data_IF_753068018380
#
_entry.id   IF_753068018380
#
_cell.length_a   1.000
_cell.length_b   1.000
_cell.length_c   1.000
_cell.angle_alpha   90.00
_cell.angle_beta   90.00
_cell.angle_gamma   90.00
#
_symmetry.space_group_name_H-M   'P 1'
#
loop_
_entity.id
_entity.type
_entity.pdbx_description
1 polymer ?
#
# COMPACT_ATOMS: atom_id res chain seq x y z
N UNK A 1 41.67 -30.76 73.31
CA UNK A 1 40.93 -30.72 72.00
C UNK A 1 39.79 -30.17 71.59
N UNK A 2 39.99 -29.32 70.80
CA UNK A 2 38.72 -28.16 70.75
C UNK A 2 38.00 -28.41 69.28
N UNK A 3 36.86 -28.83 69.20
CA UNK A 3 36.10 -29.38 67.64
C UNK A 3 35.35 -28.04 67.45
N UNK A 4 35.87 -27.36 66.44
CA UNK A 4 35.34 -26.10 66.19
C UNK A 4 33.83 -26.66 64.95
N UNK A 5 32.86 -26.14 64.97
CA UNK A 5 31.93 -26.63 63.83
C UNK A 5 31.60 -25.37 63.20
N UNK A 6 31.76 -25.86 62.03
CA UNK A 6 31.65 -24.35 60.77
C UNK A 6 30.12 -24.39 60.40
N UNK A 7 28.73 -23.80 60.85
CA UNK A 7 27.80 -23.49 60.40
C UNK A 7 27.84 -22.65 58.62
N UNK A 8 27.72 -23.43 57.94
CA UNK A 8 27.81 -23.04 56.41
C UNK A 8 26.26 -22.01 56.41
N UNK A 9 26.30 -20.78 56.47
CA UNK A 9 24.76 -19.73 56.08
C UNK A 9 25.06 -19.87 55.11
N UNK A 10 23.57 -20.41 54.33
CA UNK A 10 23.54 -20.41 52.39
C UNK A 10 22.84 -19.38 52.29
N UNK A 11 23.29 -17.95 51.66
CA UNK A 11 22.25 -16.96 51.61
C UNK A 11 21.14 -17.57 50.32
N UNK A 12 20.16 -17.51 51.27
CA UNK A 12 18.89 -17.70 50.19
C UNK A 12 18.66 -16.48 49.25
N UNK A 13 18.84 -16.29 47.85
CA UNK A 13 18.41 -14.91 47.24
C UNK A 13 17.09 -15.92 46.62
N UNK A 14 16.48 -14.99 47.06
CA UNK A 14 15.17 -14.27 46.90
C UNK A 14 14.92 -13.74 45.32
N UNK A 15 14.72 -14.35 44.32
CA UNK A 15 14.70 -13.75 43.16
C UNK A 15 13.59 -13.09 42.70
N UNK A 16 13.97 -11.35 43.04
CA UNK A 16 12.49 -10.20 43.02
C UNK A 16 12.45 -10.72 40.97
N UNK A 17 11.46 -11.13 40.69
CA UNK A 17 11.01 -11.13 39.32
C UNK A 17 10.90 -9.73 39.25
N UNK A 18 11.32 -9.09 38.70
CA UNK A 18 11.30 -7.58 38.52
C UNK A 18 9.91 -8.00 37.05
N UNK A 19 8.46 -7.20 36.81
CA UNK A 19 7.90 -7.06 35.96
C UNK A 19 8.72 -6.12 34.93
N UNK A 20 9.47 -6.26 33.87
CA UNK A 20 9.82 -5.67 33.03
C UNK A 20 8.69 -5.06 32.23
N UNK A 21 8.17 -3.69 32.86
CA UNK A 21 7.62 -2.66 32.10
C UNK A 21 8.78 -2.45 31.09
N UNK A 22 7.74 -3.18 29.76
CA UNK A 22 8.61 -2.21 28.81
C UNK A 22 7.92 -0.73 28.61
N UNK A 23 8.63 0.16 29.14
CA UNK A 23 7.94 1.37 28.96
C UNK A 23 9.51 1.83 27.89
N UNK A 24 8.84 1.43 26.57
CA UNK A 24 9.34 2.34 25.61
C UNK A 24 9.60 3.59 25.35
N UNK A 25 11.18 4.01 25.26
CA UNK A 25 11.70 5.28 25.41
C UNK A 25 10.90 6.49 24.16
N UNK A 26 10.70 7.58 25.31
CA UNK A 26 10.26 9.00 24.66
C UNK A 26 10.55 8.97 23.24
N UNK A 27 11.72 9.12 23.11
CA UNK A 27 12.14 8.81 21.74
C UNK A 27 11.90 7.82 20.82
N UNK A 28 11.76 6.95 21.41
CA UNK A 28 11.11 5.47 20.36
C UNK A 28 9.55 5.58 20.21
N UNK A 29 9.22 5.74 20.76
CA UNK A 29 7.37 6.26 20.65
C UNK A 29 6.90 6.95 20.11
N UNK A 30 7.99 8.44 19.76
CA UNK A 30 7.69 9.59 18.94
C UNK A 30 8.35 9.14 17.93
N UNK A 31 9.40 8.44 17.10
CA UNK A 31 9.97 8.06 16.00
C UNK A 31 8.85 6.53 15.40
N UNK A 32 8.29 6.11 16.35
CA UNK A 32 7.24 4.90 16.11
C UNK A 32 5.66 5.72 15.33
N UNK A 33 5.30 6.51 16.18
CA UNK A 33 3.90 7.42 16.17
C UNK A 33 4.57 8.66 14.82
N UNK A 34 5.19 8.92 14.23
CA UNK A 34 5.64 9.12 13.15
C UNK A 34 5.83 8.20 11.79
N UNK A 35 5.76 7.15 12.14
CA UNK A 35 6.00 6.77 10.83
C UNK A 35 4.25 6.06 10.60
N UNK A 36 2.96 6.29 11.80
CA UNK A 36 1.84 5.87 11.54
C UNK A 36 0.77 6.88 11.42
N UNK A 37 1.12 8.02 11.34
CA UNK A 37 0.52 9.28 10.37
C UNK A 37 1.02 9.76 9.26
N UNK A 38 0.86 10.96 8.54
CA UNK A 38 1.76 11.72 7.87
C UNK A 38 1.97 12.84 8.60
N UNK A 39 2.89 12.94 8.93
CA UNK A 39 3.73 14.03 10.14
C UNK A 39 3.25 15.70 9.38
N UNK A 40 3.24 15.50 8.21
CA UNK A 40 3.35 16.96 7.90
C UNK A 40 2.67 17.05 5.79
N UNK A 41 2.98 18.17 5.72
CA UNK A 41 2.06 18.46 4.41
C UNK A 41 3.23 17.84 3.08
N UNK A 42 4.34 17.39 3.22
CA UNK A 42 5.06 17.10 2.40
C UNK A 42 5.42 15.77 1.96
N UNK A 43 4.56 15.42 0.88
CA UNK A 43 4.24 14.03 0.32
C UNK A 43 5.48 13.51 -0.87
N UNK A 44 4.98 12.56 -1.00
CA UNK A 44 4.77 11.05 -0.24
C UNK A 44 5.96 10.79 1.10
N UNK A 45 4.89 9.57 2.07
CA UNK A 45 5.74 9.45 2.66
C UNK A 45 5.83 8.04 2.91
N UNK A 46 6.81 7.33 3.88
CA UNK A 46 7.06 5.72 3.78
C UNK A 46 6.10 5.45 5.29
N UNK A 47 5.12 4.50 4.78
CA UNK A 47 4.68 3.77 5.89
C UNK A 47 4.52 2.55 5.80
N UNK A 48 5.03 2.16 7.06
CA UNK A 48 5.56 1.05 7.63
C UNK A 48 4.86 0.25 8.10
N UNK A 49 4.23 -0.85 7.69
CA UNK A 49 2.73 -1.92 8.03
C UNK A 49 3.13 -2.81 8.86
N UNK A 50 4.58 -3.12 8.85
CA UNK A 50 5.33 -4.49 9.83
C UNK A 50 4.54 -5.70 9.21
N UNK A 51 5.10 -5.61 7.48
CA UNK A 51 4.75 -6.76 6.72
C UNK A 51 5.82 -7.42 6.39
N UNK A 52 5.89 -8.94 6.41
CA UNK A 52 6.87 -9.62 6.60
C UNK A 52 7.65 -9.39 5.45
N UNK A 53 7.45 -8.81 4.07
CA UNK A 53 7.99 -8.35 3.28
C UNK A 53 8.85 -6.94 3.57
N UNK A 54 9.17 -6.43 4.14
CA UNK A 54 9.50 -5.56 4.74
C UNK A 54 8.52 -4.04 3.66
N UNK A 55 7.91 -4.22 3.30
CA UNK A 55 7.09 -3.63 1.87
C UNK A 55 6.72 -2.01 2.69
N UNK A 56 7.31 -0.77 2.24
CA UNK A 56 6.95 0.19 2.79
C UNK A 56 6.32 0.79 1.80
N UNK A 57 4.92 1.72 2.06
CA UNK A 57 3.77 1.90 1.20
C UNK A 57 3.39 3.54 1.54
N UNK A 58 3.38 4.42 0.06
CA UNK A 58 3.05 5.38 0.03
C UNK A 58 1.53 6.04 1.26
N UNK A 59 2.14 7.06 1.56
CA UNK A 59 0.84 8.05 2.29
C UNK A 59 -0.22 8.39 1.44
N UNK A 60 0.07 9.03 0.22
CA UNK A 60 -0.98 9.27 -0.31
C UNK A 60 -0.48 8.89 -2.41
N UNK A 61 -1.84 8.99 -3.05
CA UNK A 61 -1.90 8.23 -4.23
C UNK A 61 -1.07 9.10 -5.04
N UNK A 62 -0.69 8.84 -6.58
CA UNK A 62 0.02 9.50 -7.65
C UNK A 62 -0.44 10.79 -7.61
N UNK A 63 -0.27 11.78 -8.08
CA UNK A 63 -0.99 12.78 -8.47
C UNK A 63 -2.24 13.54 -6.93
N UNK A 64 -1.58 13.07 -6.25
CA UNK A 64 -2.47 13.55 -4.83
C UNK A 64 -1.18 14.08 -3.53
N UNK A 65 -1.84 15.21 -2.77
CA UNK A 65 -1.02 15.84 -1.63
C UNK A 65 -1.49 15.29 -0.59
N UNK A 66 -2.34 14.54 -0.19
CA UNK A 66 -2.84 13.75 0.98
C UNK A 66 -3.22 12.60 1.07
N UNK A 67 -3.30 12.17 2.04
CA UNK A 67 -3.43 10.45 2.26
C UNK A 67 -5.12 10.23 1.46
N UNK A 68 -5.56 11.47 1.56
CA UNK A 68 -7.48 11.35 1.32
C UNK A 68 -7.65 11.71 -0.08
N UNK A 69 -6.35 12.07 -0.54
CA UNK A 69 -6.95 12.59 -2.19
C UNK A 69 -6.70 11.23 -2.97
N UNK A 70 -7.57 11.65 -4.09
CA UNK A 70 -7.83 10.67 -4.74
C UNK A 70 -7.28 10.79 -6.01
N UNK A 71 -5.85 11.67 -6.22
CA UNK A 71 -5.00 11.63 -7.29
C UNK A 71 -5.37 11.72 -8.73
N UNK A 72 -4.25 11.23 -9.47
CA UNK A 72 -4.42 11.05 -10.84
C UNK A 72 -5.20 9.47 -11.23
N UNK A 73 -5.31 9.39 -12.34
CA UNK A 73 -5.78 7.80 -13.08
C UNK A 73 -5.12 7.77 -13.78
N UNK A 74 -4.88 6.42 -13.79
CA UNK A 74 -3.76 5.83 -15.38
C UNK A 74 -4.07 4.86 -15.81
N UNK A 75 -4.46 4.86 -17.40
CA UNK A 75 -4.74 3.25 -17.71
C UNK A 75 -2.88 2.33 -17.40
N UNK A 76 -2.61 0.92 -17.28
CA UNK A 76 -1.95 0.22 -17.18
C UNK A 76 -0.81 0.42 -18.22
N UNK A 77 0.24 0.89 -17.61
CA UNK A 77 1.54 0.66 -18.32
C UNK A 77 1.68 2.40 -18.90
N UNK A 78 0.86 3.59 -18.96
CA UNK A 78 0.53 4.49 -19.44
C UNK A 78 1.26 5.72 -17.68
N UNK A 79 1.98 6.35 -18.63
CA UNK A 79 2.18 7.07 -17.08
C UNK A 79 1.54 9.06 -17.34
N UNK A 80 0.87 9.31 -18.42
CA UNK A 80 0.26 10.22 -18.17
C UNK A 80 -1.51 10.18 -18.05
N UNK A 81 -2.04 11.21 -18.17
CA UNK A 81 -3.84 11.12 -17.77
C UNK A 81 -3.98 11.46 -18.83
N UNK A 82 -5.48 11.52 -19.26
CA UNK A 82 -6.11 11.78 -20.06
C UNK A 82 -7.39 11.45 -19.81
N UNK A 83 -8.45 12.19 -20.87
CA UNK A 83 -9.87 12.54 -20.52
C UNK A 83 -10.87 11.16 -21.08
N UNK A 84 -10.10 10.30 -21.95
CA UNK A 84 -10.80 9.01 -22.48
C UNK A 84 -10.23 8.26 -22.19
N UNK A 85 -10.81 6.97 -21.36
CA UNK A 85 -10.50 5.31 -21.36
C UNK A 85 -10.62 4.58 -22.34
N UNK A 86 -10.38 3.98 -22.87
CA UNK A 86 -10.62 3.34 -24.10
C UNK A 86 -9.74 2.84 -25.13
N UNK A 87 -9.73 1.48 -26.03
CA UNK A 87 -8.71 0.73 -26.65
C UNK A 87 -8.36 1.73 -27.63
N UNK A 88 -9.05 2.72 -28.32
CA UNK A 88 -8.76 3.73 -29.77
C UNK A 88 -7.55 4.61 -28.94
N UNK A 89 -6.96 4.83 -27.56
CA UNK A 89 -6.49 5.77 -27.42
C UNK A 89 -5.45 5.39 -26.25
N UNK A 90 -5.65 3.98 -26.34
CA UNK A 90 -4.92 3.13 -25.44
C UNK A 90 -3.11 2.80 -25.99
N UNK A 91 -1.87 3.28 -25.71
CA UNK A 91 -0.67 3.60 -25.90
C UNK A 91 -0.11 2.64 -26.76
N UNK A 92 -0.43 1.19 -25.74
CA UNK A 92 -0.16 -0.21 -25.57
C UNK A 92 -0.85 -1.39 -26.49
N UNK A 93 -1.66 -0.63 -27.44
CA UNK A 93 -2.53 -1.57 -28.38
C UNK A 93 -2.93 -0.56 -29.30
N UNK A 94 -3.28 -1.51 -31.13
CA UNK A 94 -3.52 -0.72 -32.13
C UNK A 94 -5.23 -0.80 -32.09
N UNK A 95 -5.81 -0.73 -30.87
CA UNK A 95 -6.76 0.02 -30.99
C UNK A 95 -7.82 -1.23 -30.36
N UNK A 96 -7.61 -2.39 -29.73
CA UNK A 96 -8.36 -3.17 -29.58
C UNK A 96 -7.50 -4.15 -28.56
N UNK A 97 -8.22 -5.12 -28.10
CA UNK A 97 -7.84 -5.71 -27.16
C UNK A 97 -7.24 -6.87 -27.12
N UNK A 98 -6.83 -7.57 -28.80
CA UNK A 98 -6.55 -8.62 -29.62
C UNK A 98 -5.10 -7.75 -29.65
N UNK A 99 -4.84 -6.40 -29.92
CA UNK A 99 -3.58 -5.96 -30.41
C UNK A 99 -2.32 -5.44 -29.13
N UNK A 100 -3.00 -5.70 -27.89
CA UNK A 100 -2.11 -5.25 -26.83
C UNK A 100 -1.04 -5.53 -27.05
N UNK A 101 -0.12 -4.83 -26.75
CA UNK A 101 1.62 -5.18 -26.75
C UNK A 101 1.93 -6.27 -25.47
N UNK A 102 2.67 -6.58 -26.14
CA UNK A 102 3.50 -7.43 -24.13
C UNK A 102 4.22 -6.02 -23.56
N UNK A 103 4.36 -6.27 -22.57
CA UNK A 103 4.89 -5.09 -21.55
C UNK A 103 5.81 -5.63 -20.89
N UNK A 104 5.57 -6.90 -20.68
CA UNK A 104 6.17 -8.44 -19.85
C UNK A 104 5.18 -8.29 -18.34
N UNK A 105 5.53 -9.80 -17.48
CA UNK A 105 4.53 -10.71 -16.40
C UNK A 105 4.39 -8.94 -15.53
N UNK A 106 5.23 -8.33 -15.13
CA UNK A 106 5.01 -6.75 -14.55
C UNK A 106 5.64 -5.74 -14.85
N UNK A 107 5.12 -4.83 -14.87
CA UNK A 107 5.62 -3.30 -14.81
C UNK A 107 6.37 -2.62 -13.81
N UNK A 108 6.26 -3.10 -12.92
CA UNK A 108 6.93 -2.37 -11.74
C UNK A 108 8.54 -2.49 -11.93
N UNK A 109 8.95 -1.00 -11.72
CA UNK A 109 9.81 -0.50 -11.49
C UNK A 109 10.97 -0.19 -13.04
N UNK A 110 10.05 -0.23 -14.37
CA UNK A 110 10.25 -0.22 -15.57
C UNK A 110 9.85 1.55 -15.90
N UNK A 111 9.70 1.47 -17.26
CA UNK A 111 9.59 2.99 -17.58
C UNK A 111 7.94 2.86 -17.94
N UNK A 112 7.04 2.11 -17.71
CA UNK A 112 5.96 1.82 -17.87
C UNK A 112 5.33 2.44 -16.44
N UNK A 113 6.13 2.43 -15.53
CA UNK A 113 5.47 2.35 -13.71
C UNK A 113 5.22 3.75 -13.62
N UNK A 114 4.47 4.52 -13.84
CA UNK A 114 3.70 5.55 -13.36
C UNK A 114 4.18 5.96 -11.50
N UNK A 115 4.86 5.32 -10.82
CA UNK A 115 5.09 5.94 -9.79
C UNK A 115 6.51 5.91 -9.60
N UNK A 116 7.43 5.07 -10.52
CA UNK A 116 8.79 5.48 -10.64
C UNK A 116 8.69 6.66 -11.68
N UNK A 117 7.94 6.84 -12.60
CA UNK A 117 8.09 7.76 -13.42
C UNK A 117 7.75 9.08 -13.03
N UNK A 118 6.79 9.56 -12.04
CA UNK A 118 6.31 10.52 -11.48
C UNK A 118 7.37 11.05 -10.27
N UNK A 119 7.95 9.66 -9.37
CA UNK A 119 8.45 10.32 -8.15
C UNK A 119 9.87 9.35 -8.06
N UNK A 120 10.44 8.83 -9.13
CA UNK A 120 11.91 9.00 -8.80
C UNK A 120 11.65 7.04 -8.59
N UNK A 121 13.11 6.45 -8.92
CA UNK A 121 13.58 5.30 -8.96
C UNK A 121 13.22 4.42 -7.60
N UNK A 122 13.04 5.03 -6.61
CA UNK A 122 12.55 4.46 -5.21
C UNK A 122 11.46 3.98 -5.15
N UNK A 123 10.39 4.49 -6.09
CA UNK A 123 9.43 3.65 -6.10
C UNK A 123 8.59 3.31 -7.18
N UNK A 124 7.97 2.53 -6.53
CA UNK A 124 6.75 1.69 -7.85
C UNK A 124 5.68 1.61 -7.76
N UNK A 125 5.28 0.84 -8.79
CA UNK A 125 3.76 0.38 -8.77
C UNK A 125 3.52 -0.81 -7.36
N UNK A 126 2.65 -0.56 -6.52
CA UNK A 126 2.74 -2.65 -5.78
C UNK A 126 2.69 -3.42 -6.95
N UNK A 127 3.42 -4.65 -6.66
CA UNK A 127 2.90 -5.54 -7.30
C UNK A 127 1.69 -6.93 -6.60
N UNK A 128 0.86 -7.83 -7.52
CA UNK A 128 0.08 -8.55 -6.77
C UNK A 128 0.52 -9.14 -5.69
N UNK A 129 1.41 -9.11 -5.20
CA UNK A 129 2.27 -10.27 -4.00
C UNK A 129 1.90 -9.27 -3.08
N UNK A 130 2.26 -8.15 -3.53
CA UNK A 130 2.28 -6.97 -1.70
C UNK A 130 1.06 -6.70 -1.70
N UNK A 131 0.05 -6.43 -2.87
CA UNK A 131 -1.37 -6.25 -2.88
C UNK A 131 -1.62 -7.59 -2.22
N UNK A 132 -1.24 -9.07 -2.48
CA UNK A 132 -1.71 -9.73 -1.75
C UNK A 132 -1.50 -10.08 -0.23
N UNK A 133 -0.12 -9.44 -0.09
CA UNK A 133 0.40 -9.31 1.32
C UNK A 133 0.02 -8.50 2.31
N UNK A 134 -0.67 -7.21 1.63
CA UNK A 134 -1.48 -6.12 2.21
C UNK A 134 -2.76 -6.82 2.74
N UNK A 135 -3.74 -7.64 2.01
CA UNK A 135 -4.79 -8.02 2.19
C UNK A 135 -4.85 -9.45 3.18
N UNK A 136 -3.96 -9.75 3.56
CA UNK A 136 -3.58 -11.09 4.60
C UNK A 136 -3.07 -10.63 5.60
N UNK A 137 -2.57 -9.47 5.77
CA UNK A 137 -1.29 -9.43 6.76
C UNK A 137 -2.27 -8.05 7.81
N UNK A 138 -2.75 -7.50 6.90
CA UNK A 138 -3.26 -5.66 7.84
C UNK A 138 -4.88 -6.52 7.89
N UNK A 139 -5.46 -6.08 8.94
CA UNK A 139 -7.03 -5.35 9.19
C UNK A 139 -6.96 -4.60 8.49
N UNK A 140 -8.54 -4.04 8.07
CA UNK A 140 -9.07 -3.07 7.07
C UNK A 140 -10.55 -2.99 7.58
N UNK A 141 -10.56 -1.41 7.52
CA UNK A 141 -12.00 -0.85 7.52
C UNK A 141 -12.58 0.24 6.87
N UNK A 142 -13.93 -0.41 6.75
CA UNK A 142 -14.69 0.74 5.68
C UNK A 142 -14.96 2.16 6.55
N UNK A 143 -14.02 3.28 6.30
CA UNK A 143 -14.69 4.72 7.09
C UNK A 143 -13.76 5.70 6.45
N UNK A 144 -13.92 6.90 6.74
CA UNK A 144 -13.88 8.56 6.46
C UNK A 144 -12.90 9.35 6.94
N UNK A 145 -12.23 10.06 6.09
CA UNK A 145 -11.17 10.27 6.65
C UNK A 145 -11.64 12.08 5.65
N UNK A 146 -11.14 12.94 6.39
CA UNK A 146 -11.70 14.61 6.35
C UNK A 146 -12.69 14.38 5.23
N UNK A 147 -13.83 13.57 5.30
CA UNK A 147 -14.88 14.21 4.41
C UNK A 147 -14.90 12.74 3.08
N UNK A 148 -13.80 12.13 3.12
CA UNK A 148 -13.67 11.09 2.27
C UNK A 148 -13.88 9.75 2.34
N UNK A 149 -14.83 9.00 1.73
CA UNK A 149 -14.76 8.02 2.03
C UNK A 149 -13.68 6.88 1.33
N UNK A 150 -13.43 5.75 2.25
CA UNK A 150 -12.21 4.63 1.68
C UNK A 150 -11.86 3.57 2.30
N UNK A 151 -11.12 2.96 2.71
CA UNK A 151 -10.57 1.91 3.27
C UNK A 151 -9.29 1.96 4.37
N UNK A 152 -9.12 1.98 5.10
CA UNK A 152 -8.34 1.77 6.68
C UNK A 152 -7.74 0.29 6.44
N UNK A 153 -6.47 0.44 6.13
CA UNK A 153 -5.30 -0.75 6.42
C UNK A 153 -4.31 -0.67 7.42
N UNK A 154 -4.44 -1.13 8.33
CA UNK A 154 -3.52 -1.45 9.71
C UNK A 154 -2.79 -2.32 9.84
N UNK A 155 -2.11 -2.72 9.95
CA UNK A 155 -0.97 -3.58 9.84
C UNK A 155 -0.94 -3.68 11.44
N UNK A 156 -0.20 -4.86 11.72
CA UNK A 156 0.22 -5.48 12.95
C UNK A 156 0.98 -4.56 14.15
N UNK A 157 1.99 -3.83 13.56
CA UNK A 157 3.14 -2.93 14.14
C UNK A 157 2.03 -1.78 14.42
N UNK A 158 0.76 -1.15 14.60
CA UNK A 158 -0.10 -0.03 14.43
C UNK A 158 0.04 0.73 13.10
N UNK A 159 0.96 0.70 12.25
CA UNK A 159 1.17 1.75 11.36
C UNK A 159 -0.26 1.27 10.43
N UNK A 160 -0.41 2.11 9.47
CA UNK A 160 -1.76 2.27 8.99
C UNK A 160 -1.68 3.28 7.78
N UNK A 161 -2.50 2.96 6.61
CA UNK A 161 -2.52 3.87 5.55
C UNK A 161 -4.38 4.18 4.95
N UNK A 162 -4.92 4.67 4.72
CA UNK A 162 -6.01 5.45 4.17
C UNK A 162 -6.08 4.99 2.79
N UNK A 163 -6.60 4.31 2.11
CA UNK A 163 -6.95 4.36 0.25
C UNK A 163 -8.65 4.71 -0.13
N UNK A 164 -8.55 6.27 -0.36
CA UNK A 164 -9.57 6.67 -0.76
C UNK A 164 -10.52 5.96 -1.68
N UNK A 165 -11.70 6.08 -1.33
CA UNK A 165 -12.67 5.32 -2.94
C UNK A 165 -12.62 6.45 -3.63
N UNK A 166 -11.76 6.15 -4.45
CA UNK A 166 -11.44 6.91 -6.38
C UNK A 166 -12.33 6.42 -7.11
N UNK A 167 -13.03 5.64 -6.79
CA UNK A 167 -13.59 5.04 -8.21
C UNK A 167 -12.50 4.16 -9.54
N UNK A 168 -13.11 4.83 -10.76
CA UNK A 168 -12.20 4.33 -11.38
C UNK A 168 -12.82 5.32 -13.22
N UNK A 169 -11.87 5.25 -13.78
CA UNK A 169 -12.71 5.90 -15.66
C UNK A 169 -12.94 4.72 -16.74
N UNK A 170 -13.95 4.64 -16.61
CA UNK A 170 -14.35 3.76 -18.73
C UNK A 170 -14.60 5.46 -19.09
N UNK A 171 -14.38 4.78 -20.54
CA UNK A 171 -14.71 6.36 -21.63
C UNK A 171 -13.95 7.60 -20.41
N UNK A 172 -15.24 8.10 -20.86
CA UNK A 172 -15.09 9.12 -20.34
C UNK A 172 -15.58 9.83 -18.97
N UNK A 173 -16.01 8.70 -18.70
CA UNK A 173 -16.99 8.84 -17.02
C UNK A 173 -16.24 8.03 -16.27
N UNK A 174 -16.15 9.06 -15.05
CA UNK A 174 -15.88 8.14 -13.83
C UNK A 174 -16.72 8.46 -12.92
N UNK A 175 -16.81 6.37 -12.95
CA UNK A 175 -17.84 5.55 -11.89
C UNK A 175 -17.12 5.33 -10.73
N UNK A 176 -18.39 5.31 -9.87
CA UNK A 176 -17.95 4.76 -8.19
C UNK A 176 -17.05 5.46 -7.55
N UNK A 177 -17.25 6.95 -7.49
CA UNK A 177 -16.43 7.87 -6.73
C UNK A 177 -17.07 7.86 -5.43
N UNK A 178 -16.53 7.49 -4.67
CA UNK A 178 -16.86 7.32 -3.24
C UNK A 178 -17.45 6.46 -2.52
N UNK A 179 -17.32 5.72 -3.35
CA UNK A 179 -18.10 4.03 -3.18
C UNK A 179 -16.99 2.90 -3.51
N UNK A 180 -16.08 2.89 -4.26
CA UNK A 180 -15.42 1.99 -4.46
C UNK A 180 -13.83 2.67 -4.66
N UNK A 181 -12.76 1.97 -4.39
CA UNK A 181 -11.45 1.82 -4.39
C UNK A 181 -10.94 0.87 -5.73
N UNK A 182 -9.92 1.51 -6.50
CA UNK A 182 -9.50 0.56 -7.73
C UNK A 182 -8.22 1.39 -7.89
N UNK A 183 -7.22 0.22 -7.86
CA UNK A 183 -5.73 1.01 -7.53
C UNK A 183 -5.17 -0.52 -8.13
N UNK A 184 -4.37 0.54 -9.19
CA UNK A 184 -3.61 -1.01 -9.99
C UNK A 184 -2.13 -1.09 -9.26
N UNK A 185 -2.32 -2.93 -9.59
CA UNK A 185 -0.53 -3.61 -9.95
C UNK A 185 -0.09 -3.51 -10.73
N UNK A 186 1.55 -3.34 -10.77
CA UNK A 186 1.75 -3.55 -11.67
C UNK A 186 2.18 -5.22 -12.31
N UNK A 187 1.13 -5.76 -11.86
CA UNK A 187 1.18 -7.40 -12.41
C UNK A 187 -0.02 -7.43 -13.52
N UNK A 188 0.95 -7.69 -14.37
CA UNK A 188 -0.03 -8.13 -15.87
C UNK A 188 -1.13 -9.53 -15.44
N UNK A 189 -1.86 -10.00 -16.07
CA UNK A 189 -2.95 -11.58 -15.65
C UNK A 189 -1.89 -12.49 -16.54
N UNK A 190 -1.43 -13.35 -16.38
CA UNK A 190 -1.33 -14.17 -17.26
C UNK A 190 -2.05 -15.16 -17.73
N UNK A 191 -3.07 -15.08 -17.92
CA UNK A 191 -4.10 -15.52 -18.73
C UNK A 191 -4.66 -14.59 -19.92
N UNK A 192 -4.82 -13.20 -19.58
CA UNK A 192 -5.50 -12.50 -20.56
C UNK A 192 -4.23 -11.17 -20.63
N UNK A 193 -3.90 -10.94 -21.23
CA UNK A 193 -2.88 -10.13 -22.15
C UNK A 193 -3.60 -8.83 -22.07
N UNK A 194 -4.95 -8.31 -22.53
CA UNK A 194 -5.29 -7.06 -22.24
C UNK A 194 -5.61 -7.05 -20.64
N UNK A 195 -5.81 -7.83 -20.14
CA UNK A 195 -5.75 -7.05 -18.54
C UNK A 195 -5.00 -6.85 -17.99
N UNK A 196 -5.01 -6.45 -16.45
CA UNK A 196 -4.13 -5.92 -15.35
C UNK A 196 -4.62 -6.43 -14.17
N UNK A 197 -3.82 -6.53 -13.11
CA UNK A 197 -4.53 -6.83 -11.96
C UNK A 197 -4.43 -5.87 -10.83
N UNK A 198 -5.40 -5.12 -10.23
CA UNK A 198 -5.90 -4.43 -9.30
C UNK A 198 -6.70 -4.92 -8.28
N UNK A 199 -5.77 -3.83 -7.16
CA UNK A 199 -6.68 -3.83 -5.52
C UNK A 199 -8.34 -3.38 -6.01
N UNK A 200 -9.32 -3.81 -5.32
CA UNK A 200 -10.81 -3.78 -5.64
C UNK A 200 -11.32 -3.59 -3.84
N UNK A 201 -12.11 -2.65 -3.89
CA UNK A 201 -13.11 -2.50 -2.06
C UNK A 201 -13.72 -1.61 -2.19
N UNK A 202 -14.62 -2.03 -1.35
CA UNK A 202 -16.21 -1.03 -1.19
C UNK A 202 -16.67 -1.67 -0.14
N UNK A 203 -17.08 -0.69 0.85
CA UNK A 203 -17.92 -0.87 2.05
C UNK A 203 -17.09 -1.93 2.87
N UNK A 204 -16.91 -2.83 4.16
CA UNK A 204 -15.87 -3.98 4.77
C UNK A 204 -15.66 -5.18 3.20
N UNK A 205 -15.47 -4.81 2.21
CA UNK A 205 -15.07 -5.82 1.62
C UNK A 205 -13.62 -5.71 0.81
N UNK A 206 -12.69 -6.37 0.54
CA UNK A 206 -11.55 -5.89 -0.12
C UNK A 206 -10.91 -6.82 -1.16
N UNK A 207 -10.59 -7.29 -2.14
CA UNK A 207 -10.01 -8.40 -2.68
C UNK A 207 -8.77 -7.70 -4.05
N UNK A 208 -8.60 -8.62 -5.18
CA UNK A 208 -8.38 -8.35 -6.01
C UNK A 208 -8.80 -9.27 -6.95
N UNK A 209 -8.70 -8.39 -8.46
CA UNK A 209 -8.92 -8.81 -9.77
C UNK A 209 -8.49 -8.28 -10.58
N UNK A 210 -9.00 -8.44 -11.92
CA UNK A 210 -8.39 -7.91 -13.17
C UNK A 210 -9.47 -7.27 -14.21
N UNK A 211 -8.94 -6.48 -14.84
CA UNK A 211 -9.87 -5.86 -15.95
C UNK A 211 -9.33 -5.40 -17.33
N UNK A 212 -9.61 -5.04 -18.11
CA UNK A 212 -8.98 -4.08 -19.29
C UNK A 212 -7.76 -3.27 -19.11
N UNK A 213 -6.49 -3.11 -19.87
CA UNK A 213 -5.78 -2.21 -19.34
C UNK A 213 -5.98 -0.95 -19.93
N UNK A 214 -6.74 -0.63 -20.45
CA UNK A 214 -7.47 0.89 -20.98
C UNK A 214 -8.18 1.49 -19.65
N UNK A 215 -8.52 1.28 -18.84
CA UNK A 215 -9.10 1.34 -17.80
C UNK A 215 -7.85 2.79 -16.66
N UNK A 216 -8.98 3.49 -16.81
CA UNK A 216 -8.33 4.56 -15.38
C UNK A 216 -8.74 4.21 -14.10
N UNK A 217 -7.16 3.99 -13.33
CA UNK A 217 -7.33 4.01 -12.28
C UNK A 217 -5.88 4.07 -11.32
N UNK A 218 -6.45 4.40 -9.83
CA UNK A 218 -5.38 5.00 -9.29
C UNK A 218 -4.60 4.35 -8.71
N UNK A 219 -3.02 4.81 -8.21
CA UNK A 219 -1.70 3.84 -8.17
C UNK A 219 -1.56 4.82 -6.89
N UNK A 220 -1.75 3.99 -5.65
CA UNK A 220 -0.86 3.86 -4.80
C UNK A 220 0.68 2.83 -4.19
N UNK A 221 1.52 4.15 -4.74
CA UNK A 221 3.41 3.41 -4.44
C UNK A 221 3.53 2.70 -3.50
N UNK A 222 4.87 1.53 -3.92
CA UNK A 222 5.68 1.34 -2.53
C UNK A 222 6.89 1.63 -2.84
N UNK A 223 7.33 1.74 -1.47
CA UNK A 223 8.94 1.86 -2.13
C UNK A 223 10.00 0.56 -1.53
N UNK A 224 11.19 0.96 -2.70
CA UNK A 224 11.74 -0.82 -2.85
C UNK A 224 12.64 -0.98 -1.71
#
# INVERSE_FOLDING_TARGET
MNNYWYLFLVPVFMGLTACHDDKEEPEQREQRESYLSCPDNHHPHLINLGLPSGTLWACCNVGATAPEGYGSYFAWGETEVKSVYEWRNYIHSDGTSETCHDLGASICSTEYDVATKKWGSSWQMPSLIQIQELLAKCSYEWTELNGIKGMKFKGSNGGSIFLPAAGGHELSHLGLLGQSGRYWAGTQNPLYNENACYLYFYNNFASWIHINRYCGYSVRPVAK
#
